data_IF_498531287642
#
_entry.id   IF_498531287642
#
_cell.length_a   1.000
_cell.length_b   1.000
_cell.length_c   1.000
_cell.angle_alpha   90.00
_cell.angle_beta   90.00
_cell.angle_gamma   90.00
#
_symmetry.space_group_name_H-M   'P 1'
#
loop_
_entity.id
_entity.type
_entity.pdbx_description
1 polymer ?
#
# COMPACT_ATOMS: atom_id res chain seq x y z
N UNK A 1 3.58 47.89 -14.43
CA UNK A 1 2.49 47.01 -14.06
C UNK A 1 2.58 45.69 -14.77
N UNK A 2 2.84 45.41 -15.86
CA UNK A 2 3.15 44.14 -16.64
C UNK A 2 3.84 43.60 -16.22
N UNK A 3 4.25 43.49 -14.63
CA UNK A 3 5.26 41.89 -14.41
C UNK A 3 4.41 41.55 -13.58
N UNK A 4 3.72 42.40 -13.13
CA UNK A 4 2.70 41.83 -11.98
C UNK A 4 1.30 40.71 -12.49
N UNK A 5 1.16 41.28 -13.66
CA UNK A 5 0.24 40.16 -14.27
C UNK A 5 0.53 39.13 -14.74
N UNK A 6 1.77 39.02 -15.01
CA UNK A 6 2.38 37.92 -15.44
C UNK A 6 2.05 36.67 -14.29
N UNK A 7 2.26 36.97 -13.08
CA UNK A 7 2.71 36.60 -11.92
C UNK A 7 1.54 36.05 -11.46
N UNK A 8 0.45 36.90 -11.54
CA UNK A 8 -0.67 36.41 -11.42
C UNK A 8 -1.33 35.38 -12.31
N UNK A 9 -1.12 35.54 -13.80
CA UNK A 9 -1.94 34.69 -14.29
C UNK A 9 -0.83 33.24 -14.25
N UNK A 10 0.55 33.35 -13.75
CA UNK A 10 1.09 32.02 -13.38
C UNK A 10 0.47 31.27 -12.25
N UNK A 11 0.21 32.13 -11.48
CA UNK A 11 -0.12 31.57 -10.22
C UNK A 11 -1.41 30.69 -10.29
N UNK A 12 -2.99 31.93 -10.92
CA UNK A 12 -3.91 31.28 -11.40
C UNK A 12 -3.93 29.59 -12.32
N UNK A 13 -3.12 29.45 -13.33
CA UNK A 13 -2.52 28.66 -13.61
C UNK A 13 -2.05 27.32 -13.18
N UNK A 14 -1.46 27.30 -12.20
CA UNK A 14 -1.06 26.46 -11.31
C UNK A 14 -2.42 26.06 -10.04
N UNK A 15 -2.80 26.95 -9.58
CA UNK A 15 -4.22 26.72 -8.74
C UNK A 15 -5.35 26.06 -9.77
N UNK A 16 -5.75 26.60 -10.62
CA UNK A 16 -6.42 25.19 -11.45
C UNK A 16 -5.96 24.27 -11.27
N UNK A 17 -4.77 23.59 -11.72
CA UNK A 17 -4.36 22.10 -11.75
C UNK A 17 -3.96 21.89 -9.99
N UNK A 18 -4.14 22.44 -9.56
CA UNK A 18 -4.32 22.21 -7.57
C UNK A 18 -5.79 21.43 -6.88
N UNK A 19 -6.11 20.32 -8.21
CA UNK A 19 -6.57 19.42 -7.92
C UNK A 19 -6.11 18.38 -7.09
N UNK A 20 -6.41 18.18 -5.85
CA UNK A 20 -5.41 17.26 -4.94
C UNK A 20 -6.42 16.02 -5.08
N UNK A 21 -6.19 14.97 -5.70
CA UNK A 21 -6.56 13.96 -6.03
C UNK A 21 -7.44 13.46 -4.89
N UNK A 22 -8.62 13.15 -4.39
CA UNK A 22 -8.81 13.09 -3.27
C UNK A 22 -8.37 10.70 -3.10
N UNK A 23 -7.67 11.77 -2.16
CA UNK A 23 -7.28 10.13 -1.68
C UNK A 23 -7.94 9.28 -1.11
N UNK A 24 -8.56 7.99 -1.63
CA UNK A 24 -9.20 6.83 -1.04
C UNK A 24 -8.06 6.36 -0.10
N UNK A 25 -8.07 6.49 1.30
CA UNK A 25 -7.31 6.23 2.14
C UNK A 25 -7.57 4.60 2.69
N UNK A 26 -8.81 4.90 2.79
CA UNK A 26 -8.88 3.16 2.84
C UNK A 26 -8.50 2.08 2.31
N UNK A 27 -8.74 2.39 0.47
CA UNK A 27 -8.12 1.39 -0.30
C UNK A 27 -6.65 1.51 -0.42
N UNK A 28 -5.89 2.75 -0.14
CA UNK A 28 -5.23 2.68 -0.21
C UNK A 28 -4.20 1.79 1.25
N UNK A 29 -4.53 2.28 2.06
CA UNK A 29 -4.04 1.54 3.39
C UNK A 29 -4.28 -0.26 3.44
N UNK A 30 -5.65 -0.55 2.44
CA UNK A 30 -5.78 -1.76 2.33
C UNK A 30 -4.75 -2.36 1.06
N UNK A 31 -4.13 -2.03 0.24
CA UNK A 31 -3.18 -2.02 -0.17
C UNK A 31 -2.05 -2.41 0.24
N UNK A 32 -1.50 -1.52 0.75
CA UNK A 32 -0.27 -1.47 1.85
C UNK A 32 -0.44 -2.52 2.75
N UNK A 33 -1.62 -2.82 3.49
CA UNK A 33 -1.54 -3.83 4.56
C UNK A 33 -1.73 -5.19 3.21
N UNK A 34 -2.09 -5.33 2.40
CA UNK A 34 -2.35 -6.53 1.56
C UNK A 34 -0.43 -6.92 1.24
N UNK A 35 0.00 -5.93 0.41
CA UNK A 35 1.41 -5.82 0.15
C UNK A 35 1.88 -6.41 1.00
N UNK A 36 2.35 -6.03 2.52
CA UNK A 36 3.34 -6.23 3.38
C UNK A 36 3.01 -7.36 3.80
N UNK A 37 1.67 -7.82 4.40
CA UNK A 37 1.49 -8.94 4.53
C UNK A 37 1.41 -10.00 3.83
N UNK A 38 1.16 -10.25 2.36
CA UNK A 38 1.57 -11.25 1.76
C UNK A 38 2.87 -11.64 1.42
N UNK A 39 3.95 -10.36 1.62
CA UNK A 39 5.32 -10.57 1.32
C UNK A 39 5.87 -11.49 2.61
N UNK A 40 5.51 -10.76 3.71
CA UNK A 40 6.20 -11.75 5.03
C UNK A 40 5.27 -13.37 5.06
N UNK A 41 4.37 -13.16 4.26
CA UNK A 41 3.91 -14.58 4.21
C UNK A 41 4.75 -15.62 3.01
N UNK A 42 4.71 -14.61 2.18
CA UNK A 42 6.07 -15.36 0.88
C UNK A 42 7.29 -15.99 1.71
N UNK A 43 7.37 -15.03 2.45
CA UNK A 43 9.15 -15.02 3.18
C UNK A 43 9.14 -15.87 4.05
N UNK A 44 7.58 -16.29 4.72
CA UNK A 44 7.75 -17.80 5.95
C UNK A 44 7.54 -19.19 4.88
N UNK A 45 7.50 -19.17 3.54
CA UNK A 45 7.54 -20.28 2.67
C UNK A 45 8.89 -21.08 2.74
N UNK A 46 8.66 -21.86 2.92
CA UNK A 46 10.30 -23.03 3.12
C UNK A 46 10.85 -23.23 1.46
N UNK A 47 9.93 -23.28 0.42
CA UNK A 47 9.47 -23.70 -1.05
C UNK A 47 9.92 -22.73 -1.47
N UNK A 48 10.60 -21.88 -2.60
CA UNK A 48 10.26 -20.93 -3.59
C UNK A 48 9.33 -21.57 -4.52
N UNK A 49 8.24 -22.41 -4.86
CA UNK A 49 7.45 -22.79 -5.46
C UNK A 49 6.56 -21.63 -6.11
N UNK A 50 5.55 -22.28 -6.50
CA UNK A 50 4.36 -21.50 -7.16
C UNK A 50 3.69 -20.85 -6.65
N UNK A 51 3.36 -21.18 -4.53
CA UNK A 51 2.75 -20.81 -3.56
C UNK A 51 3.74 -19.05 -3.36
N UNK A 52 5.34 -19.30 -3.62
CA UNK A 52 5.95 -18.22 -3.46
C UNK A 52 5.60 -17.44 -4.45
N UNK A 53 6.07 -17.53 -5.57
CA UNK A 53 5.57 -16.65 -6.91
C UNK A 53 4.45 -16.06 -6.71
N UNK A 54 3.02 -16.84 -6.64
CA UNK A 54 1.79 -15.74 -6.60
C UNK A 54 1.43 -15.10 -5.42
N UNK A 55 2.45 -15.28 -4.44
CA UNK A 55 2.18 -14.38 -3.15
C UNK A 55 3.27 -13.55 -3.56
N UNK A 56 4.26 -13.43 -4.26
CA UNK A 56 5.17 -12.32 -4.23
C UNK A 56 4.53 -11.47 -5.67
N UNK A 57 4.12 -11.84 -6.67
CA UNK A 57 3.30 -11.65 -7.60
C UNK A 57 2.13 -10.74 -6.98
N UNK A 58 0.95 -11.10 -6.03
CA UNK A 58 -0.30 -10.31 -4.99
C UNK A 58 0.24 -8.94 -4.25
N UNK A 59 1.29 -9.28 -3.45
CA UNK A 59 2.08 -8.64 -2.98
C UNK A 59 2.50 -7.03 -3.55
N UNK A 60 3.45 -7.51 -4.83
CA UNK A 60 3.77 -6.28 -6.00
C UNK A 60 2.67 -5.76 -6.16
N UNK A 61 1.51 -6.53 -6.54
CA UNK A 61 0.61 -6.12 -7.38
C UNK A 61 -0.52 -5.07 -6.48
N UNK A 62 -0.58 -5.25 -5.62
CA UNK A 62 -0.70 -4.31 -3.99
C UNK A 62 0.07 -3.26 -3.84
N UNK A 63 1.02 -3.12 -3.73
CA UNK A 63 1.95 -2.60 -3.91
C UNK A 63 1.99 -1.28 -5.13
N UNK A 64 1.61 -2.02 -5.83
CA UNK A 64 1.68 -1.11 -6.90
C UNK A 64 0.90 0.46 -6.95
N UNK A 65 -0.63 -0.25 -6.84
CA UNK A 65 -1.65 0.15 -6.34
C UNK A 65 -1.38 1.19 -5.50
N UNK A 66 -0.90 0.67 -4.35
CA UNK A 66 -1.02 1.44 -3.01
C UNK A 66 -0.03 2.80 -3.65
N UNK A 67 1.29 2.96 -4.06
CA UNK A 67 1.77 3.49 -4.75
C UNK A 67 1.31 4.42 -5.54
N UNK A 68 -0.36 4.19 -6.52
CA UNK A 68 -0.62 4.80 -7.28
C UNK A 68 -1.45 5.81 -6.63
N UNK A 69 -1.88 5.29 -5.40
CA UNK A 69 -2.40 6.24 -4.35
C UNK A 69 -1.63 7.28 -3.54
N UNK A 70 -0.33 7.33 -3.94
CA UNK A 70 0.75 8.08 -3.16
C UNK A 70 1.34 7.64 -1.46
N UNK A 71 1.12 5.83 -1.40
CA UNK A 71 1.97 5.15 -0.57
C UNK A 71 3.33 5.31 -0.69
N UNK A 72 4.15 5.63 0.09
CA UNK A 72 5.36 5.66 0.17
C UNK A 72 5.88 4.53 0.74
N UNK A 73 7.29 4.09 0.25
CA UNK A 73 8.08 3.47 1.13
C UNK A 73 8.05 3.03 2.75
N UNK A 74 7.91 4.76 3.31
CA UNK A 74 7.36 4.42 5.04
C UNK A 74 6.41 3.45 5.29
N UNK A 75 5.29 3.86 4.70
CA UNK A 75 4.11 3.41 5.02
C UNK A 75 4.36 1.85 5.32
N UNK A 76 4.70 1.31 3.73
CA UNK A 76 5.30 -0.21 3.92
C UNK A 76 5.97 -0.80 4.66
N UNK A 77 7.39 -0.15 4.94
CA UNK A 77 8.33 0.06 6.19
C UNK A 77 7.24 -0.01 7.47
N UNK A 78 6.60 0.55 7.87
CA UNK A 78 5.81 0.97 9.41
C UNK A 78 4.98 -0.17 9.24
N UNK A 79 3.54 -1.09 8.37
CA UNK A 79 3.00 -1.94 8.58
C UNK A 79 3.32 -2.77 8.69
N UNK A 80 5.15 -3.03 7.77
CA UNK A 80 5.81 -4.45 7.82
C UNK A 80 6.54 -4.67 9.25
N UNK A 81 6.60 -3.62 9.85
CA UNK A 81 7.44 -3.71 10.99
C UNK A 81 6.15 -3.88 11.91
N UNK A 82 4.96 -3.34 11.92
CA UNK A 82 4.42 -3.50 13.29
C UNK A 82 3.64 -4.99 12.71
N UNK A 83 3.46 -5.69 11.69
CA UNK A 83 2.72 -7.30 11.03
C UNK A 83 4.02 -8.48 11.78
N UNK A 84 5.86 -8.01 11.86
CA UNK A 84 6.39 -8.84 12.46
C UNK A 84 5.90 -8.61 13.95
N UNK A 85 5.95 -7.48 14.50
CA UNK A 85 5.87 -7.90 16.31
C UNK A 85 4.85 -8.06 16.42
N UNK A 86 3.66 -8.34 15.95
CA UNK A 86 2.53 -8.75 15.83
C UNK A 86 2.45 -10.52 15.56
N UNK A 87 3.39 -10.86 14.76
CA UNK A 87 3.61 -12.12 14.30
C UNK A 87 4.45 -13.12 15.77
N UNK A 88 5.52 -12.57 15.96
CA UNK A 88 6.63 -12.47 17.07
C UNK A 88 5.90 -12.18 18.49
N UNK A 89 4.88 -11.77 19.07
CA UNK A 89 4.10 -11.74 19.91
C UNK A 89 2.73 -11.80 20.39
N UNK A 90 1.92 -12.18 19.32
CA UNK A 90 0.30 -12.16 19.27
C UNK A 90 -0.02 -13.26 18.40
N UNK A 91 0.13 -14.41 18.64
CA UNK A 91 -0.24 -14.88 17.45
C UNK A 91 -1.47 -15.38 17.72
N UNK A 92 -2.72 -15.13 18.24
CA UNK A 92 -4.18 -14.86 17.70
C UNK A 92 -4.79 -13.44 16.98
N UNK A 93 -3.77 -12.49 17.25
CA UNK A 93 -4.11 -11.33 16.49
C UNK A 93 -3.25 -11.91 15.10
N UNK A 94 -2.20 -12.42 14.72
CA UNK A 94 -1.78 -13.15 13.40
C UNK A 94 -2.68 -13.82 13.19
N UNK A 95 -3.52 -14.54 13.71
CA UNK A 95 -3.98 -15.64 12.98
C UNK A 95 -5.58 -15.07 12.42
N UNK A 96 -5.78 -14.51 12.99
CA UNK A 96 -6.98 -13.35 12.72
C UNK A 96 -6.75 -12.26 11.50
N UNK A 97 -5.35 -11.49 11.63
CA UNK A 97 -5.18 -10.88 10.31
C UNK A 97 -4.72 -11.52 9.00
N UNK A 98 -4.32 -13.10 9.54
CA UNK A 98 -3.85 -13.87 8.66
C UNK A 98 -5.31 -14.24 7.31
N UNK A 99 -6.07 -14.63 8.70
CA UNK A 99 -7.62 -15.14 7.92
C UNK A 99 -8.23 -14.07 7.14
N UNK A 100 -7.97 -12.87 7.60
CA UNK A 100 -8.61 -11.82 7.18
C UNK A 100 -7.89 -11.11 5.93
N UNK A 101 -7.06 -11.40 5.94
CA UNK A 101 -5.52 -11.64 4.66
C UNK A 101 -6.41 -12.08 3.62
N UNK A 102 -6.88 -13.14 3.51
CA UNK A 102 -7.46 -14.24 2.62
C UNK A 102 -8.67 -13.74 2.06
N UNK A 103 -9.42 -12.87 2.66
CA UNK A 103 -10.88 -12.27 2.51
C UNK A 103 -10.71 -10.96 1.15
N UNK A 104 -9.52 -10.46 1.29
CA UNK A 104 -9.42 -9.01 1.15
C UNK A 104 -8.00 -8.74 0.20
N UNK A 105 -6.98 -9.63 0.32
CA UNK A 105 -6.42 -9.27 -0.29
C UNK A 105 -5.54 -10.17 -1.37
N UNK A 106 -6.83 -11.33 -1.87
CA UNK A 106 -6.56 -12.48 -2.86
C UNK A 106 -7.81 -11.71 -4.33
N UNK A 107 -7.59 -12.03 -5.42
CA UNK A 107 -8.23 -11.97 -6.03
C UNK A 107 -9.55 -12.60 -6.20
N UNK A 108 -11.27 -11.91 -6.29
CA UNK A 108 -12.36 -12.65 -6.22
C UNK A 108 -12.42 -12.86 -4.36
N UNK A 109 -11.70 -12.95 -3.49
CA UNK A 109 -12.45 -13.19 -2.68
C UNK A 109 -13.50 -12.43 -1.72
#
# INVERSE_FOLDING_TARGET
MKKNFLVLMLMVAASANAWAQEVDYDKRNLHIFCASHLALLSDSLTEKGDDYKALVFLSDTHGDEARKMGATETHFSDVTRYLKTVRNNNKGKWDRLTSRSRDVCLPNS
#
